data_IF_834809111450
#
_entry.id   IF_834809111450
#
_cell.length_a   1.000
_cell.length_b   1.000
_cell.length_c   1.000
_cell.angle_alpha   90.00
_cell.angle_beta   90.00
_cell.angle_gamma   90.00
#
_symmetry.space_group_name_H-M   'P 1'
#
loop_
_entity.id
_entity.type
_entity.pdbx_description
1 polymer ?
#
# COMPACT_ATOMS: atom_id res chain seq x y z
N UNK A 1 -30.95 -46.70 -21.40
CA UNK A 1 -30.37 -46.19 -22.54
C UNK A 1 -31.04 -44.66 -22.63
N UNK A 2 -30.30 -43.90 -22.26
CA UNK A 2 -30.80 -42.62 -22.73
C UNK A 2 -29.20 -41.78 -22.98
N UNK A 3 -29.39 -40.98 -24.63
CA UNK A 3 -28.23 -40.99 -25.26
C UNK A 3 -27.88 -39.25 -24.60
N UNK A 4 -26.62 -39.19 -25.10
CA UNK A 4 -25.78 -37.88 -24.52
C UNK A 4 -26.30 -36.75 -25.02
N UNK A 5 -25.58 -35.70 -24.20
CA UNK A 5 -25.03 -34.32 -24.60
C UNK A 5 -23.95 -33.95 -23.94
N UNK A 6 -22.57 -33.60 -24.51
CA UNK A 6 -21.57 -33.17 -23.72
C UNK A 6 -21.70 -31.83 -24.11
N UNK A 7 -21.55 -30.95 -23.39
CA UNK A 7 -21.65 -29.08 -24.26
C UNK A 7 -20.33 -29.10 -24.08
N UNK A 8 -19.08 -29.26 -24.99
CA UNK A 8 -17.88 -28.16 -25.43
C UNK A 8 -17.87 -27.40 -24.62
N UNK A 9 -17.38 -27.39 -23.49
CA UNK A 9 -16.68 -25.52 -23.69
C UNK A 9 -16.10 -24.74 -24.19
N UNK A 10 -16.25 -23.97 -24.96
CA UNK A 10 -15.04 -23.29 -25.91
C UNK A 10 -13.83 -22.78 -25.16
N UNK A 11 -13.06 -23.31 -25.29
CA UNK A 11 -11.49 -22.46 -24.25
C UNK A 11 -11.67 -21.21 -25.42
N UNK A 12 -12.20 -19.90 -25.02
CA UNK A 12 -12.16 -18.58 -25.89
C UNK A 12 -10.41 -18.52 -25.56
N UNK A 13 -9.86 -18.66 -26.57
CA UNK A 13 -7.95 -18.08 -26.69
C UNK A 13 -8.09 -16.70 -25.78
N UNK A 14 -7.50 -16.96 -24.44
CA UNK A 14 -7.32 -15.49 -23.81
C UNK A 14 -6.40 -14.66 -24.86
N UNK A 15 -6.37 -13.31 -25.22
CA UNK A 15 -5.70 -12.16 -25.52
C UNK A 15 -4.19 -12.06 -25.17
N UNK A 16 -3.27 -11.77 -26.14
CA UNK A 16 -1.81 -12.17 -25.53
C UNK A 16 -1.59 -11.08 -24.62
N UNK A 17 -1.24 -11.55 -23.61
CA UNK A 17 -0.84 -10.38 -22.35
C UNK A 17 0.48 -9.52 -23.22
N UNK A 18 0.14 -8.37 -23.00
CA UNK A 18 1.74 -7.39 -23.84
C UNK A 18 2.19 -7.40 -23.01
N UNK A 19 3.34 -7.44 -24.01
CA UNK A 19 4.66 -8.48 -23.12
C UNK A 19 5.06 -6.95 -22.47
N UNK A 20 5.63 -7.60 -21.06
CA UNK A 20 6.47 -6.18 -19.83
C UNK A 20 7.03 -5.32 -20.84
N UNK A 21 6.41 -3.92 -20.29
CA UNK A 21 7.48 -2.78 -21.04
C UNK A 21 9.11 -2.91 -20.38
N UNK A 22 9.64 -2.49 -20.62
CA UNK A 22 11.04 -2.80 -20.45
C UNK A 22 11.26 -1.67 -19.30
N UNK A 23 11.79 -2.20 -17.78
CA UNK A 23 11.91 -1.43 -16.44
C UNK A 23 12.32 -0.48 -16.69
N UNK A 24 11.07 0.52 -16.57
CA UNK A 24 11.15 1.67 -16.33
C UNK A 24 12.88 2.06 -15.80
N UNK A 25 13.83 3.07 -15.83
CA UNK A 25 14.92 3.33 -15.68
C UNK A 25 14.40 3.84 -13.94
N UNK A 26 15.33 3.57 -13.17
CA UNK A 26 15.21 3.90 -11.74
C UNK A 26 15.75 5.22 -11.81
N UNK A 27 14.97 6.21 -11.19
CA UNK A 27 15.36 7.36 -10.77
C UNK A 27 16.38 7.75 -10.19
N UNK A 28 17.88 8.12 -10.16
CA UNK A 28 18.63 7.89 -9.19
C UNK A 28 18.25 9.65 -8.52
N UNK A 29 18.57 8.93 -7.16
CA UNK A 29 18.10 10.24 -5.70
C UNK A 29 19.25 10.44 -5.43
N UNK A 30 19.09 11.98 -4.97
CA UNK A 30 20.51 12.48 -4.05
C UNK A 30 20.22 11.97 -2.74
N UNK A 31 21.24 12.49 -1.92
CA UNK A 31 21.33 11.79 -0.52
C UNK A 31 19.90 12.35 0.50
N UNK A 32 19.82 13.31 0.18
CA UNK A 32 19.00 14.22 1.09
C UNK A 32 17.57 13.55 0.46
N UNK A 33 17.15 13.30 -0.91
CA UNK A 33 16.35 12.30 -1.07
C UNK A 33 16.02 10.89 -0.59
N UNK A 34 16.90 10.05 -0.43
CA UNK A 34 17.38 8.75 0.28
C UNK A 34 16.65 8.79 1.31
N UNK A 35 18.09 9.90 2.54
CA UNK A 35 17.41 10.01 3.76
C UNK A 35 16.23 10.70 3.84
N UNK A 36 15.38 11.08 3.51
CA UNK A 36 14.23 11.71 3.36
C UNK A 36 13.11 10.41 3.48
N UNK A 37 13.03 9.45 2.20
CA UNK A 37 12.72 8.16 1.81
C UNK A 37 12.85 7.44 2.94
N UNK A 38 14.21 6.98 3.40
CA UNK A 38 14.20 5.85 4.71
C UNK A 38 13.73 6.47 5.44
N UNK A 39 13.74 7.71 5.95
CA UNK A 39 13.18 8.43 7.44
C UNK A 39 11.44 7.85 7.62
N UNK A 40 11.25 8.34 6.52
CA UNK A 40 9.52 8.36 6.17
C UNK A 40 9.05 6.83 6.37
N UNK A 41 9.54 5.74 5.60
CA UNK A 41 9.16 4.49 5.72
C UNK A 41 9.61 3.99 6.99
N UNK A 42 10.72 4.29 7.67
CA UNK A 42 10.84 4.04 8.97
C UNK A 42 9.88 4.35 10.32
N UNK A 43 9.33 5.76 9.82
CA UNK A 43 8.13 6.09 10.43
C UNK A 43 6.82 5.41 10.37
N UNK A 44 6.57 5.37 9.43
CA UNK A 44 5.41 4.51 9.26
C UNK A 44 5.58 2.99 9.78
N UNK A 45 6.55 2.52 9.32
CA UNK A 45 7.23 1.03 10.18
C UNK A 45 7.03 0.77 11.85
N UNK A 46 7.63 1.76 12.22
CA UNK A 46 7.30 1.86 13.83
C UNK A 46 6.22 2.40 14.28
N UNK A 47 5.25 3.34 13.34
CA UNK A 47 3.76 3.48 14.13
C UNK A 47 2.74 2.43 13.68
N UNK A 48 3.42 1.60 12.38
CA UNK A 48 2.38 0.29 12.61
C UNK A 48 2.56 -0.80 13.50
N UNK A 49 4.29 -1.04 13.82
CA UNK A 49 4.78 -2.00 15.06
C UNK A 49 3.96 -1.74 16.50
N UNK A 50 4.34 0.24 15.94
CA UNK A 50 3.06 -0.04 17.47
C UNK A 50 1.56 -0.26 17.84
N UNK A 51 1.06 0.14 16.87
CA UNK A 51 -0.51 -0.05 16.65
C UNK A 51 -0.40 -1.49 16.69
N UNK A 52 0.09 -2.32 16.24
CA UNK A 52 -0.25 -4.02 16.02
C UNK A 52 0.42 -4.37 18.06
N UNK A 53 1.05 -3.46 17.99
CA UNK A 53 1.34 -4.06 20.03
C UNK A 53 0.13 -3.66 20.77
N UNK A 54 -0.37 -2.36 20.32
CA UNK A 54 -1.45 -2.10 20.90
C UNK A 54 -2.86 -2.73 21.14
N UNK A 55 -3.28 -3.52 19.63
CA UNK A 55 -4.30 -4.09 19.08
C UNK A 55 -3.85 -5.33 19.61
N UNK A 56 -2.80 -6.12 19.69
CA UNK A 56 -2.51 -7.23 20.57
C UNK A 56 -2.89 -7.11 22.18
N UNK A 57 -2.79 -6.03 22.65
CA UNK A 57 -2.95 -5.58 23.92
C UNK A 57 -4.72 -5.50 24.05
N UNK A 58 -5.32 -5.52 22.94
CA UNK A 58 -6.68 -4.89 23.10
C UNK A 58 -7.04 -3.58 23.49
N UNK A 59 -6.21 -2.79 23.75
CA UNK A 59 -6.05 -1.30 23.22
C UNK A 59 -6.85 -0.70 21.92
N UNK A 60 -6.56 -1.13 21.01
CA UNK A 60 -7.49 -0.74 19.80
C UNK A 60 -8.54 -1.95 19.64
N UNK A 61 -9.67 -1.46 19.04
CA UNK A 61 -11.01 -2.03 19.31
C UNK A 61 -10.95 -2.31 17.58
N UNK A 62 -12.01 -3.34 17.01
CA UNK A 62 -12.18 -3.58 15.77
C UNK A 62 -11.49 -4.47 14.87
N UNK A 63 -11.00 -3.47 14.06
CA UNK A 63 -10.40 -3.66 12.47
C UNK A 63 -9.02 -3.16 12.67
N UNK A 64 -7.82 -3.85 12.73
CA UNK A 64 -6.52 -3.14 12.60
C UNK A 64 -5.87 -3.61 11.43
N UNK A 65 -5.45 -3.11 9.91
CA UNK A 65 -4.94 -3.52 8.94
C UNK A 65 -3.38 -2.80 9.04
N UNK A 66 -2.50 -3.27 8.95
CA UNK A 66 -1.13 -2.89 9.26
C UNK A 66 -0.91 -2.77 7.76
N UNK A 67 0.22 -1.55 7.53
CA UNK A 67 0.51 -1.05 6.79
C UNK A 67 2.44 -1.66 5.87
N UNK A 68 2.46 -2.86 7.12
CA UNK A 68 3.94 -3.08 7.27
C UNK A 68 3.83 -4.30 6.25
N UNK A 69 5.27 -3.94 5.61
CA UNK A 69 6.40 -4.00 4.20
C UNK A 69 5.66 -3.56 2.80
N UNK A 70 4.76 -2.72 2.88
CA UNK A 70 4.29 -1.61 1.62
C UNK A 70 4.64 -0.04 1.71
N UNK A 71 5.73 0.16 2.71
CA UNK A 71 5.99 1.46 2.97
C UNK A 71 6.15 2.36 1.63
N UNK A 72 7.49 1.69 0.95
CA UNK A 72 7.95 1.96 -0.08
C UNK A 72 7.05 2.36 -1.08
N UNK A 73 5.66 1.66 -1.23
CA UNK A 73 4.62 2.44 -1.88
C UNK A 73 3.97 3.47 -2.07
N UNK A 74 3.33 4.07 -1.25
CA UNK A 74 3.10 5.07 -0.57
C UNK A 74 4.18 6.24 -0.57
N UNK A 75 5.44 6.18 0.15
CA UNK A 75 6.23 6.90 0.31
C UNK A 75 6.92 7.30 -1.43
N UNK A 76 7.19 6.29 -1.98
CA UNK A 76 7.39 6.49 -3.68
C UNK A 76 6.37 7.48 -4.23
N UNK A 77 5.29 7.08 -4.14
CA UNK A 77 3.99 7.42 -4.79
C UNK A 77 3.81 9.14 -4.37
N UNK A 78 4.08 9.69 -2.76
CA UNK A 78 4.46 10.90 -2.24
C UNK A 78 5.39 11.38 -3.10
N UNK A 79 6.20 10.84 -3.23
CA UNK A 79 7.63 11.68 -4.07
C UNK A 79 7.29 11.68 -5.28
N UNK A 80 6.54 11.21 -5.74
CA UNK A 80 6.17 11.64 -7.19
C UNK A 80 4.81 12.55 -7.66
N UNK A 81 4.33 13.19 -6.86
CA UNK A 81 2.56 13.86 -6.63
C UNK A 81 3.17 15.26 -6.41
N UNK A 82 2.10 15.62 -7.60
CA UNK A 82 2.81 17.45 -7.49
C UNK A 82 1.39 18.09 -6.82
N UNK A 83 1.75 19.25 -6.70
CA UNK A 83 0.16 20.16 -6.11
C UNK A 83 -0.72 19.93 -6.79
N UNK A 84 -1.86 20.31 -6.26
CA UNK A 84 -3.14 20.12 -6.56
C UNK A 84 -3.51 18.19 -6.90
N UNK A 85 -2.74 17.22 -7.04
CA UNK A 85 -2.74 16.04 -6.69
C UNK A 85 -3.89 15.08 -5.78
N UNK A 86 -4.78 14.84 -5.65
CA UNK A 86 -5.65 14.00 -4.54
C UNK A 86 -5.06 12.75 -4.14
N UNK A 87 -5.31 11.79 -3.23
CA UNK A 87 -4.68 11.11 -2.77
C UNK A 87 -6.30 10.14 -1.95
N UNK A 88 -6.45 8.69 -2.66
CA UNK A 88 -8.13 8.03 -1.89
C UNK A 88 -6.96 6.37 -1.83
N UNK A 89 -7.34 5.66 -1.01
CA UNK A 89 -6.58 4.33 -0.49
C UNK A 89 -7.94 3.56 -0.04
N UNK A 90 -7.71 2.19 0.27
CA UNK A 90 -8.72 1.53 0.77
C UNK A 90 -8.79 1.30 2.57
N UNK A 91 -8.80 0.39 3.22
CA UNK A 91 -9.17 0.19 4.65
C UNK A 91 -7.48 -0.04 5.20
N UNK A 92 -6.80 0.07 4.38
CA UNK A 92 -5.01 -0.01 5.16
C UNK A 92 -4.29 1.25 4.59
N UNK A 93 -4.70 1.96 5.31
CA UNK A 93 -4.68 3.62 5.25
C UNK A 93 -3.29 4.29 6.37
N UNK A 94 -2.97 3.76 7.43
CA UNK A 94 -2.37 4.19 8.33
C UNK A 94 -1.19 4.72 7.60
N UNK A 95 -0.22 4.16 6.89
CA UNK A 95 0.99 4.66 5.74
C UNK A 95 0.33 5.83 5.28
N UNK A 96 -0.67 5.61 4.88
CA UNK A 96 -1.00 6.64 3.34
C UNK A 96 -1.86 8.08 4.32
N UNK A 97 -2.64 7.90 5.55
CA UNK A 97 -2.34 9.03 5.98
C UNK A 97 -1.44 9.76 7.09
N UNK A 98 0.36 9.26 7.27
CA UNK A 98 1.23 9.34 8.11
C UNK A 98 1.61 9.83 6.63
N UNK A 99 1.96 9.51 5.31
CA UNK A 99 2.57 10.11 4.04
C UNK A 99 2.37 11.07 3.72
N UNK A 100 0.83 11.39 3.69
CA UNK A 100 -0.10 12.83 3.38
C UNK A 100 0.21 13.85 4.73
N UNK A 101 1.06 13.83 5.69
CA UNK A 101 1.72 14.73 6.45
C UNK A 101 0.89 14.75 7.69
N UNK A 102 0.00 13.73 7.75
CA UNK A 102 -1.07 13.88 9.26
C UNK A 102 0.11 13.91 10.80
N UNK A 103 -0.70 14.52 11.81
CA UNK A 103 0.51 14.06 12.96
C UNK A 103 0.18 12.69 13.17
N UNK A 104 1.34 11.78 13.33
CA UNK A 104 1.34 10.54 14.17
C UNK A 104 0.75 10.36 15.17
N UNK A 105 0.46 11.04 16.22
CA UNK A 105 0.04 11.61 17.28
C UNK A 105 -1.49 11.26 17.01
N UNK A 106 -2.11 12.33 16.27
CA UNK A 106 -3.79 12.36 15.52
C UNK A 106 -3.97 10.61 15.59
N UNK A 107 -2.88 10.54 14.37
CA UNK A 107 -3.63 9.22 14.08
C UNK A 107 -3.79 7.71 15.16
N UNK A 108 -2.79 7.90 15.72
CA UNK A 108 -2.70 6.87 16.76
C UNK A 108 -4.19 7.07 17.60
N UNK A 109 -4.52 8.58 18.18
CA UNK A 109 -5.92 9.02 18.77
C UNK A 109 -7.08 8.05 18.17
N UNK A 110 -6.88 8.00 17.00
CA UNK A 110 -7.83 7.73 16.03
C UNK A 110 -8.22 6.34 16.33
N UNK A 111 -6.52 5.76 16.64
CA UNK A 111 -7.64 4.14 16.42
C UNK A 111 -7.43 3.62 18.03
N UNK A 112 -7.21 4.37 19.01
CA UNK A 112 -7.37 3.96 20.54
C UNK A 112 -8.81 4.52 20.92
#
# INVERSE_FOLDING_TARGET
MAVASSKSAAQGAAAPRPSAEAPAEVPDFNQEQELHAYRRMLVIRRFEEKAGQLYGMGLIGGFCHLYIGQEAVVIGMQMAIKAGDEVITGYRDHGHMLACGMDPKGVMAELT
#
